data_IF_965940915677
#
_entry.id   IF_965940915677
#
_cell.length_a   1.000
_cell.length_b   1.000
_cell.length_c   1.000
_cell.angle_alpha   90.00
_cell.angle_beta   90.00
_cell.angle_gamma   90.00
#
_symmetry.space_group_name_H-M   'P 1'
#
loop_
_entity.id
_entity.type
_entity.pdbx_description
1 polymer ?
#
# COMPACT_ATOMS: atom_id res chain seq x y z
N UNK A 1 -24.97 41.00 22.92
CA UNK A 1 -25.28 40.26 21.61
C UNK A 1 -23.90 39.73 21.42
N UNK A 2 -22.90 40.09 21.59
CA UNK A 2 -21.31 40.03 21.32
C UNK A 2 -20.95 38.53 21.62
N UNK A 3 -21.14 38.12 22.33
CA UNK A 3 -20.71 36.72 22.96
C UNK A 3 -21.12 35.60 22.07
N UNK A 4 -22.15 35.93 21.68
CA UNK A 4 -23.03 34.81 20.86
C UNK A 4 -22.13 34.70 19.84
N UNK A 5 -21.89 35.88 18.40
CA UNK A 5 -21.41 36.09 17.31
C UNK A 5 -19.18 35.51 17.58
N UNK A 6 -18.69 35.54 18.76
CA UNK A 6 -17.68 35.11 19.35
C UNK A 6 -18.01 33.51 19.00
N UNK A 7 -18.60 32.86 19.42
CA UNK A 7 -18.59 32.00 19.70
C UNK A 7 -19.16 30.99 18.33
N UNK A 8 -19.61 31.76 17.35
CA UNK A 8 -20.08 31.22 16.12
C UNK A 8 -18.98 31.49 14.87
N UNK A 9 -17.95 32.44 15.18
CA UNK A 9 -16.61 32.48 14.45
C UNK A 9 -15.11 31.71 14.80
N UNK A 10 -15.39 31.25 16.16
CA UNK A 10 -14.17 30.31 16.68
C UNK A 10 -14.88 28.66 16.16
N UNK A 11 -16.12 28.58 16.05
CA UNK A 11 -16.41 27.36 15.77
C UNK A 11 -15.97 26.82 13.81
N UNK A 12 -16.33 28.02 13.43
CA UNK A 12 -16.52 28.11 12.16
C UNK A 12 -14.70 28.09 11.64
N UNK A 13 -13.84 28.91 12.41
CA UNK A 13 -12.78 28.52 12.10
C UNK A 13 -12.28 27.20 12.24
N UNK A 14 -12.93 26.45 13.47
CA UNK A 14 -12.53 25.39 14.12
C UNK A 14 -12.60 24.33 12.79
N UNK A 15 -13.91 24.34 11.98
CA UNK A 15 -14.46 23.24 10.93
C UNK A 15 -13.77 23.80 9.49
N UNK A 16 -13.04 25.13 9.52
CA UNK A 16 -12.12 25.37 8.44
C UNK A 16 -10.33 24.89 8.56
N UNK A 17 -10.41 24.44 10.01
CA UNK A 17 -8.81 23.87 10.35
C UNK A 17 -8.71 22.49 10.35
N UNK A 18 -9.87 21.65 10.11
CA UNK A 18 -10.00 20.16 9.99
C UNK A 18 -8.75 20.13 8.81
N UNK A 19 -7.82 19.10 8.71
CA UNK A 19 -6.52 18.70 8.15
C UNK A 19 -7.33 17.88 7.09
N UNK A 20 -7.01 18.35 5.96
CA UNK A 20 -7.20 17.26 4.79
C UNK A 20 -6.54 16.59 4.51
N UNK A 21 -6.63 15.18 4.86
CA UNK A 21 -5.66 14.22 4.67
C UNK A 21 -5.56 14.46 3.23
N UNK A 22 -4.04 14.51 3.39
CA UNK A 22 -3.29 14.57 2.24
C UNK A 22 -3.47 12.99 1.60
N UNK A 23 -4.26 12.54 0.62
CA UNK A 23 -4.69 11.38 0.23
C UNK A 23 -2.83 10.98 -0.46
N UNK A 24 -1.89 9.90 0.18
CA UNK A 24 -1.25 9.54 -0.26
C UNK A 24 -1.16 9.21 -1.29
N UNK A 25 -0.20 9.73 -2.25
CA UNK A 25 -0.11 9.22 -4.06
C UNK A 25 0.03 7.41 -3.99
N UNK A 26 -0.81 6.92 -5.18
CA UNK A 26 -0.73 5.90 -5.62
C UNK A 26 1.16 5.40 -5.74
N UNK A 27 1.20 4.34 -5.29
CA UNK A 27 2.36 3.78 -5.49
C UNK A 27 2.81 2.61 -6.05
N UNK A 28 3.57 2.28 -7.26
CA UNK A 28 3.64 1.13 -7.68
C UNK A 28 4.93 0.52 -7.45
N UNK A 29 5.17 -1.03 -7.89
CA UNK A 29 6.36 -1.50 -7.42
C UNK A 29 6.29 -2.63 -8.35
N UNK A 30 7.21 -3.07 -9.07
CA UNK A 30 7.63 -4.21 -9.90
C UNK A 30 8.06 -5.08 -9.47
N UNK A 31 7.74 -6.25 -9.43
CA UNK A 31 8.55 -7.51 -8.69
C UNK A 31 8.65 -8.85 -10.02
N UNK A 32 10.31 -8.75 -10.04
CA UNK A 32 10.91 -9.63 -10.65
C UNK A 32 11.03 -11.16 -10.29
N UNK A 33 10.53 -12.27 -10.04
CA UNK A 33 11.54 -13.70 -9.75
C UNK A 33 12.00 -14.35 -10.93
N UNK A 34 13.59 -14.82 -10.24
CA UNK A 34 14.08 -15.68 -11.04
C UNK A 34 13.99 -17.22 -10.77
N UNK A 35 14.10 -17.44 -9.48
CA UNK A 35 14.35 -18.37 -8.86
C UNK A 35 13.56 -18.78 -7.58
N UNK A 36 12.57 -19.90 -7.31
CA UNK A 36 12.47 -20.13 -5.64
C UNK A 36 13.44 -20.99 -5.18
N UNK A 37 14.07 -20.56 -3.79
CA UNK A 37 14.63 -21.61 -3.40
C UNK A 37 13.89 -21.68 -2.11
N UNK A 38 13.55 -23.44 -2.02
CA UNK A 38 13.36 -23.83 -0.46
C UNK A 38 14.41 -24.01 0.46
N UNK A 39 14.37 -24.04 1.75
CA UNK A 39 15.66 -24.07 2.79
C UNK A 39 15.63 -25.63 3.45
N UNK A 40 14.40 -25.78 3.35
CA UNK A 40 13.57 -27.32 4.04
C UNK A 40 14.52 -28.67 3.61
N UNK A 41 15.17 -29.35 4.14
CA UNK A 41 15.69 -30.69 3.50
C UNK A 41 15.10 -31.50 2.25
N UNK A 42 13.69 -31.49 3.03
CA UNK A 42 12.68 -32.61 2.16
C UNK A 42 12.30 -31.86 0.88
N UNK A 43 12.72 -30.40 0.75
CA UNK A 43 12.28 -29.98 -0.71
C UNK A 43 13.50 -29.17 -1.43
N UNK A 44 14.46 -29.48 -0.78
CA UNK A 44 15.88 -28.61 -1.50
C UNK A 44 15.90 -29.09 -2.86
N UNK A 45 16.08 -30.83 -2.45
CA UNK A 45 16.53 -31.46 -3.99
C UNK A 45 14.81 -31.18 -5.67
N UNK A 46 14.34 -31.22 -5.33
CA UNK A 46 13.09 -31.54 -5.66
C UNK A 46 11.89 -29.60 -6.30
N UNK A 47 12.03 -29.24 -5.21
CA UNK A 47 11.34 -27.81 -5.57
C UNK A 47 12.22 -26.48 -5.66
N UNK A 48 13.56 -26.69 -5.86
CA UNK A 48 14.45 -25.63 -6.50
C UNK A 48 14.25 -25.54 -7.49
N UNK A 49 14.17 -24.62 -8.04
CA UNK A 49 13.88 -24.11 -9.31
C UNK A 49 13.45 -22.90 -10.03
N UNK A 50 14.09 -22.67 -11.52
CA UNK A 50 14.36 -21.38 -12.16
C UNK A 50 12.40 -21.23 -12.73
N UNK A 51 11.85 -20.42 -12.00
CA UNK A 51 10.51 -20.15 -12.50
C UNK A 51 10.09 -18.39 -12.29
N UNK A 52 10.79 -18.34 -13.79
CA UNK A 52 10.59 -16.56 -14.25
C UNK A 52 8.79 -16.67 -14.01
N UNK A 53 9.40 -15.24 -13.24
CA UNK A 53 7.73 -14.70 -13.17
C UNK A 53 8.10 -12.89 -13.02
N UNK A 54 6.76 -12.07 -13.48
CA UNK A 54 6.46 -10.86 -13.28
C UNK A 54 5.60 -10.45 -12.33
N UNK A 55 5.78 -9.88 -11.77
CA UNK A 55 4.22 -9.28 -10.52
C UNK A 55 4.53 -7.74 -10.97
N UNK A 56 3.86 -7.12 -10.08
CA UNK A 56 3.31 -5.54 -10.56
C UNK A 56 2.00 -5.15 -9.21
N UNK A 57 2.51 -4.38 -8.12
CA UNK A 57 1.71 -4.04 -7.27
C UNK A 57 1.72 -2.68 -7.16
N UNK A 58 -0.07 -2.26 -6.69
CA UNK A 58 -0.10 -0.96 -6.86
C UNK A 58 -0.88 -1.25 -5.37
N UNK A 59 -0.12 0.26 -4.33
CA UNK A 59 -0.75 0.54 -2.73
C UNK A 59 -1.16 1.40 -3.30
N UNK A 60 -2.60 1.84 -2.35
CA UNK A 60 -3.41 2.82 -2.57
C UNK A 60 -3.60 3.57 -0.99
N UNK A 61 -2.67 2.97 -0.25
CA UNK A 61 -2.91 3.61 1.28
C UNK A 61 -1.66 2.45 1.95
N UNK A 62 -1.52 2.91 3.13
CA UNK A 62 -0.19 2.29 3.74
C UNK A 62 -0.81 0.61 4.29
N UNK A 63 -2.42 -0.07 4.46
CA UNK A 63 -2.71 -0.96 4.59
C UNK A 63 -3.34 -1.92 3.55
N UNK A 64 -3.41 -0.77 2.49
CA UNK A 64 -4.13 -1.49 1.34
C UNK A 64 -3.69 -1.67 -0.07
N UNK A 65 -3.04 -2.89 -0.57
CA UNK A 65 -2.51 -3.16 -2.18
C UNK A 65 -3.56 -4.20 -2.53
N UNK A 66 -3.22 -3.63 -3.82
CA UNK A 66 -3.55 -5.17 -4.66
C UNK A 66 -2.11 -5.29 -6.09
N UNK A 67 -2.24 -6.55 -5.91
CA UNK A 67 -0.96 -7.27 -6.42
C UNK A 67 -1.39 -8.27 -7.74
N UNK A 68 -0.52 -8.23 -8.98
CA UNK A 68 -0.90 -9.49 -10.07
C UNK A 68 0.07 -9.79 -10.50
N UNK A 69 0.12 -10.61 -11.16
CA UNK A 69 1.74 -11.07 -11.87
C UNK A 69 1.23 -12.48 -12.51
N UNK A 70 2.32 -12.99 -12.96
CA UNK A 70 2.63 -14.47 -14.08
C UNK A 70 4.09 -14.82 -13.88
N UNK A 71 3.74 -16.06 -13.34
CA UNK A 71 4.62 -17.15 -12.37
C UNK A 71 4.40 -18.23 -13.33
N UNK A 72 5.79 -18.89 -14.04
CA UNK A 72 6.09 -20.09 -14.14
C UNK A 72 6.17 -20.69 -13.09
N UNK A 73 5.56 -22.31 -13.41
CA UNK A 73 6.31 -23.15 -12.38
C UNK A 73 6.61 -24.70 -12.99
#
# INVERSE_FOLDING_TARGET
>A
MHIKNTLIGAALIAALAIPVAASAATSYTLDVNLASYHTERWARHSLNQRNLGLGVTARFSPDWSISGGWYRN
#
